data_IF_771063805139
#
_entry.id   IF_771063805139
#
_cell.length_a   1.000
_cell.length_b   1.000
_cell.length_c   1.000
_cell.angle_alpha   90.00
_cell.angle_beta   90.00
_cell.angle_gamma   90.00
#
_symmetry.space_group_name_H-M   'P 1'
#
loop_
_entity.id
_entity.type
_entity.pdbx_description
1 polymer ?
#
# COMPACT_ATOMS: atom_id res chain seq x y z
N UNK A 1 -6.22 -7.92 13.08
CA UNK A 1 -4.87 -7.74 12.63
C UNK A 1 -4.40 -6.31 12.31
N UNK A 2 -2.76 -6.69 12.73
CA UNK A 2 -1.82 -6.17 12.82
C UNK A 2 -1.92 -4.39 11.63
N UNK A 3 -1.22 -3.61 11.93
CA UNK A 3 -1.07 -2.64 11.20
C UNK A 3 0.36 -1.98 10.74
N UNK A 4 1.75 -2.59 9.87
CA UNK A 4 1.06 -3.00 8.97
C UNK A 4 0.89 -4.24 8.89
N UNK A 5 0.28 -5.25 7.73
CA UNK A 5 -0.53 -6.35 7.86
C UNK A 5 0.17 -7.34 6.57
N UNK A 6 0.73 -8.37 7.17
CA UNK A 6 0.87 -9.44 6.24
C UNK A 6 0.22 -10.47 5.99
N UNK A 7 0.00 -11.05 4.98
CA UNK A 7 -0.97 -12.05 4.55
C UNK A 7 -0.62 -13.40 3.52
N UNK A 8 -0.98 -14.20 3.91
CA UNK A 8 -0.79 -15.12 2.04
C UNK A 8 -2.55 -15.87 2.02
N UNK A 9 -2.77 -15.29 0.79
CA UNK A 9 -4.19 -16.35 0.28
C UNK A 9 -4.12 -17.25 -1.09
N UNK A 10 -3.98 -18.03 -1.21
CA UNK A 10 -4.07 -18.73 -2.65
C UNK A 10 -2.73 -18.73 -3.29
N UNK A 11 -1.48 -18.75 -2.19
CA UNK A 11 0.25 -18.74 -2.69
C UNK A 11 -0.08 -17.31 -2.94
N UNK A 12 -0.92 -16.26 -2.97
CA UNK A 12 -1.21 -15.04 -3.18
C UNK A 12 -0.57 -14.06 -2.49
N UNK A 13 0.87 -13.48 -1.88
CA UNK A 13 0.93 -12.65 -0.63
C UNK A 13 0.87 -11.45 -0.87
N UNK A 14 0.32 -10.95 0.11
CA UNK A 14 -0.35 -9.52 0.17
C UNK A 14 0.27 -8.54 1.58
N UNK A 15 0.61 -7.43 0.94
CA UNK A 15 0.98 -6.42 2.48
C UNK A 15 0.37 -5.34 2.02
N UNK A 16 -0.11 -4.74 3.54
CA UNK A 16 -1.60 -3.78 3.62
C UNK A 16 -1.05 -2.46 4.40
N UNK A 17 -1.67 -1.25 4.02
CA UNK A 17 -0.98 -0.27 5.37
C UNK A 17 -2.39 0.77 5.63
N UNK A 18 -2.66 1.24 6.46
CA UNK A 18 -3.84 1.53 6.82
C UNK A 18 -4.01 3.41 5.98
N UNK A 19 -2.96 3.55 5.36
CA UNK A 19 -2.73 4.90 4.43
C UNK A 19 -1.88 6.07 5.41
N UNK A 20 -1.48 5.52 6.40
CA UNK A 20 -0.61 6.46 6.85
C UNK A 20 0.97 6.97 6.95
N UNK A 21 1.13 5.95 6.10
CA UNK A 21 2.57 5.92 6.01
C UNK A 21 2.95 6.90 4.48
N UNK A 22 1.89 7.19 3.59
CA UNK A 22 2.14 7.47 2.38
C UNK A 22 1.43 9.22 2.55
N UNK A 23 0.46 8.89 3.72
CA UNK A 23 0.06 10.26 3.87
C UNK A 23 1.32 11.18 4.50
N UNK A 24 1.87 10.67 5.41
CA UNK A 24 2.95 11.45 6.27
C UNK A 24 4.43 11.81 5.05
N UNK A 25 4.86 10.92 4.23
CA UNK A 25 5.64 11.15 3.04
C UNK A 25 5.04 12.60 2.71
N UNK A 26 3.46 12.78 2.40
CA UNK A 26 2.73 13.71 1.50
C UNK A 26 2.77 14.54 2.07
N UNK A 27 3.42 15.09 3.55
CA UNK A 27 3.27 16.46 4.59
C UNK A 27 4.32 17.20 4.01
N UNK A 28 5.39 16.39 3.26
CA UNK A 28 6.59 16.87 3.05
C UNK A 28 7.28 17.13 1.25
N UNK A 29 6.44 16.40 0.92
CA UNK A 29 6.75 16.59 -0.77
C UNK A 29 5.49 17.60 -1.57
N UNK A 30 6.24 17.74 -2.66
CA UNK A 30 5.06 18.74 -3.20
C UNK A 30 5.17 18.13 -4.63
N UNK A 31 4.19 16.92 -4.67
CA UNK A 31 3.61 16.09 -5.80
C UNK A 31 2.24 15.74 -5.28
N UNK A 32 1.73 15.65 -6.35
CA UNK A 32 0.11 14.93 -6.20
C UNK A 32 0.17 13.59 -6.82
N UNK A 33 1.13 12.37 -6.73
CA UNK A 33 1.17 11.79 -7.67
C UNK A 33 1.62 10.42 -6.20
N UNK A 34 0.72 10.01 -5.64
CA UNK A 34 0.54 9.17 -4.16
C UNK A 34 1.37 7.78 -4.79
N UNK A 35 0.47 7.50 -5.85
CA UNK A 35 0.81 5.62 -6.73
C UNK A 35 2.30 5.81 -6.76
N UNK A 36 3.15 6.96 -7.43
CA UNK A 36 4.35 7.07 -7.38
C UNK A 36 5.21 7.22 -5.92
N UNK A 37 4.88 7.31 -5.01
CA UNK A 37 5.28 7.27 -3.54
C UNK A 37 5.44 5.76 -3.07
N UNK A 38 4.04 5.21 -3.33
CA UNK A 38 3.72 4.03 -3.24
C UNK A 38 4.96 3.24 -3.64
N UNK A 39 5.05 3.08 -4.65
CA UNK A 39 6.34 2.32 -6.02
C UNK A 39 7.77 3.02 -4.81
N UNK A 40 7.90 4.04 -4.50
CA UNK A 40 9.22 4.24 -3.96
C UNK A 40 9.06 3.69 -2.84
N UNK A 41 8.34 3.55 -1.49
CA UNK A 41 8.45 2.66 -0.41
C UNK A 41 8.87 1.25 -0.72
N UNK A 42 8.27 0.91 -2.15
CA UNK A 42 8.71 -0.78 -2.44
C UNK A 42 9.80 -0.76 -2.91
N UNK A 43 10.49 -0.07 -3.83
CA UNK A 43 11.56 0.52 -4.47
C UNK A 43 12.85 0.54 -3.20
N UNK A 44 12.31 1.26 -1.93
CA UNK A 44 13.44 1.45 -1.02
C UNK A 44 13.54 0.30 -0.33
N UNK A 45 12.31 -0.87 -0.34
CA UNK A 45 12.16 -1.91 0.54
C UNK A 45 11.73 -1.68 2.02
N UNK A 46 10.92 -0.27 2.26
CA UNK A 46 11.05 0.29 3.24
C UNK A 46 9.00 0.93 3.92
N UNK A 47 8.39 0.68 4.06
CA UNK A 47 7.00 0.60 4.33
C UNK A 47 6.55 1.93 4.70
N UNK A 48 7.60 2.63 5.84
CA UNK A 48 7.26 3.70 6.48
C UNK A 48 8.83 5.08 6.36
N UNK A 49 8.99 5.46 5.35
CA UNK A 49 10.70 5.85 5.85
C UNK A 49 10.71 6.81 6.58
N UNK A 50 9.57 7.74 6.72
CA UNK A 50 9.38 8.76 7.68
C UNK A 50 9.60 8.35 8.85
N UNK A 51 9.00 6.96 9.25
CA UNK A 51 9.46 6.60 10.99
C UNK A 51 10.64 6.93 11.37
N UNK A 52 11.35 6.75 12.57
CA UNK A 52 10.33 7.43 13.71
C UNK A 52 10.00 8.99 13.49
N UNK A 53 10.74 9.36 12.73
CA UNK A 53 11.08 11.16 12.28
C UNK A 53 9.79 12.00 12.78
N UNK A 54 8.83 11.50 11.91
CA UNK A 54 7.55 12.08 11.77
C UNK A 54 6.41 11.71 11.59
N UNK A 55 6.77 10.12 11.32
CA UNK A 55 5.64 9.57 11.62
C UNK A 55 5.76 8.44 13.45
N UNK A 56 5.11 8.50 14.01
CA UNK A 56 4.95 7.81 15.14
C UNK A 56 5.04 6.47 15.05
N UNK A 57 6.18 5.84 15.44
CA UNK A 57 5.91 4.36 15.95
C UNK A 57 6.74 3.99 17.31
N UNK A 58 6.36 2.63 17.58
CA UNK A 58 7.42 2.35 18.77
C UNK A 58 8.29 2.25 18.84
N UNK A 59 9.46 2.37 19.46
CA UNK A 59 10.93 2.51 19.75
C UNK A 59 11.51 0.99 19.85
N UNK A 60 11.43 0.45 18.49
CA UNK A 60 12.26 -0.90 18.08
C UNK A 60 13.84 -0.83 17.83
N UNK A 61 14.39 -1.59 19.04
CA UNK A 61 15.68 -1.69 19.44
C UNK A 61 16.29 -2.31 18.02
N UNK A 62 16.51 -3.82 18.46
CA UNK A 62 17.39 -4.61 17.27
C UNK A 62 16.71 -4.77 15.85
N UNK A 63 15.48 -4.61 15.19
CA UNK A 63 15.10 -5.01 13.87
C UNK A 63 13.75 -3.77 13.95
N UNK A 64 14.29 -3.63 12.68
CA UNK A 64 13.43 -1.75 11.63
C UNK A 64 11.80 -3.10 11.55
N UNK A 65 10.65 -2.89 11.87
CA UNK A 65 9.73 -3.72 11.08
C UNK A 65 8.88 -3.00 9.94
N UNK A 66 9.57 -1.80 9.69
CA UNK A 66 9.26 -1.58 8.41
C UNK A 66 10.00 -1.96 7.55
N UNK A 67 11.24 -2.52 7.35
CA UNK A 67 11.84 -3.38 5.81
C UNK A 67 11.26 -4.41 5.83
N UNK A 68 10.80 -4.11 4.34
CA UNK A 68 10.21 -5.80 3.93
C UNK A 68 11.22 -6.62 4.01
N UNK A 69 10.92 -7.77 4.08
CA UNK A 69 12.25 -9.06 3.92
C UNK A 69 11.69 -9.45 2.97
N UNK A 70 10.72 -9.58 1.95
CA UNK A 70 10.76 -9.84 0.41
C UNK A 70 9.36 -8.80 -0.14
N UNK A 71 9.89 -9.12 -1.52
CA UNK A 71 9.00 -8.69 -2.15
C UNK A 71 7.18 -9.07 -2.25
N UNK A 72 6.01 -8.42 -2.00
CA UNK A 72 4.81 -9.09 -1.74
C UNK A 72 4.41 -8.94 -3.20
N UNK A 73 3.01 -10.07 -3.58
CA UNK A 73 2.69 -10.00 -4.67
C UNK A 73 1.77 -9.17 -5.09
N UNK A 74 1.06 -8.29 -3.70
CA UNK A 74 -0.19 -7.32 -3.98
C UNK A 74 0.36 -5.95 -3.06
N UNK A 75 1.20 -5.01 -2.97
CA UNK A 75 0.88 -4.25 -1.88
C UNK A 75 -0.12 -2.87 -2.30
N UNK A 76 -1.09 -2.96 -0.95
CA UNK A 76 -2.27 -2.21 -0.57
C UNK A 76 -1.78 -1.04 0.48
N UNK A 77 -2.07 0.29 -0.02
CA UNK A 77 -2.46 1.28 1.34
C UNK A 77 -4.02 2.26 0.79
N UNK A 78 -4.51 1.82 1.99
CA UNK A 78 -5.89 2.00 2.29
C UNK A 78 -5.90 3.42 2.71
N UNK A 79 -7.57 4.10 2.69
CA UNK A 79 -7.30 5.27 3.07
C UNK A 79 -7.40 6.56 2.30
N UNK A 80 -6.74 6.31 0.80
CA UNK A 80 -6.35 6.89 -0.36
C UNK A 80 -7.23 8.34 -0.34
N UNK A 81 -7.43 9.23 -1.89
CA UNK A 81 -7.94 10.30 -1.51
C UNK A 81 -8.91 9.35 -3.14
N UNK A 82 -8.31 8.59 -3.84
CA UNK A 82 -8.89 7.79 -5.21
C UNK A 82 -8.20 6.59 -5.21
N UNK A 83 -9.06 5.91 -5.94
CA UNK A 83 -8.12 4.52 -6.40
C UNK A 83 -7.42 4.47 -7.79
N UNK A 84 -6.02 4.19 -7.20
CA UNK A 84 -5.14 3.94 -8.20
C UNK A 84 -4.12 2.77 -8.08
N UNK A 85 -3.73 2.06 -9.59
CA UNK A 85 -2.83 1.18 -9.02
C UNK A 85 -2.22 1.00 -10.44
N UNK A 86 -0.90 0.04 -10.00
CA UNK A 86 0.41 0.13 -10.91
C UNK A 86 0.34 -0.92 -11.04
N UNK A 87 1.57 -1.75 -11.78
CA UNK A 87 2.15 -2.95 -11.62
C UNK A 87 3.84 -2.93 -11.87
N UNK A 88 4.42 -2.94 -11.38
CA UNK A 88 5.83 -3.13 -10.96
C UNK A 88 7.00 -4.71 -11.39
N UNK A 89 7.76 -4.28 -12.31
CA UNK A 89 8.59 -5.54 -12.50
C UNK A 89 9.69 -5.37 -11.51
N UNK A 90 10.42 -6.10 -10.92
CA UNK A 90 11.43 -6.21 -10.18
C UNK A 90 12.84 -6.72 -11.26
N UNK A 91 13.97 -7.05 -10.88
CA UNK A 91 15.30 -7.12 -11.61
C UNK A 91 15.15 -8.61 -11.99
N UNK A 92 14.75 -9.22 -11.05
CA UNK A 92 14.52 -11.26 -10.72
C UNK A 92 12.89 -11.56 -11.94
N UNK A 93 12.18 -10.48 -11.96
CA UNK A 93 10.92 -10.47 -13.09
C UNK A 93 9.70 -10.67 -11.55
N UNK A 94 10.22 -10.93 -10.99
CA UNK A 94 9.09 -10.80 -9.57
C UNK A 94 8.03 -9.10 -9.81
N UNK A 95 6.58 -9.67 -9.71
CA UNK A 95 5.85 -8.58 -10.07
C UNK A 95 4.83 -8.60 -8.70
N UNK A 96 4.78 -6.95 -8.68
CA UNK A 96 4.24 -6.23 -7.02
C UNK A 96 3.12 -5.51 -7.81
N UNK A 97 1.77 -5.88 -7.89
CA UNK A 97 0.34 -4.72 -7.79
C UNK A 97 1.03 -4.01 -6.84
N UNK A 98 0.45 -3.12 -7.46
CA UNK A 98 0.47 -1.70 -5.89
C UNK A 98 -1.03 -1.31 -6.00
N UNK A 99 -1.71 -0.83 -4.92
CA UNK A 99 -3.03 -0.19 -5.01
C UNK A 99 -2.87 0.57 -4.32
N UNK A 100 -3.60 1.80 -4.50
CA UNK A 100 -4.14 2.93 -3.68
C UNK A 100 -5.62 2.30 -3.53
N UNK A 101 -6.17 2.30 -2.21
CA UNK A 101 -7.50 1.81 -2.11
C UNK A 101 -8.00 2.93 -1.62
N UNK A 102 -9.21 3.80 -1.72
CA UNK A 102 -9.82 4.92 -1.43
C UNK A 102 -10.97 4.95 -0.39
N UNK A 103 -11.04 5.66 0.77
CA UNK A 103 -11.94 5.76 2.00
C UNK A 103 -13.15 5.04 0.58
N UNK A 104 -13.79 4.11 1.74
CA UNK A 104 -14.85 3.78 1.01
C UNK A 104 -15.85 4.83 1.77
N UNK A 105 -15.84 5.43 3.06
CA UNK A 105 -17.07 6.21 3.77
C UNK A 105 -17.09 7.40 2.77
N UNK A 106 -15.86 8.12 1.92
CA UNK A 106 -15.85 9.03 1.35
C UNK A 106 -16.43 8.61 -0.15
N UNK A 107 -16.10 7.81 -0.92
CA UNK A 107 -15.66 7.83 -2.50
C UNK A 107 -16.67 6.22 -2.64
N UNK A 108 -17.49 5.23 -1.23
CA UNK A 108 -18.26 4.30 -2.19
C UNK A 108 -17.39 3.35 -2.81
N UNK A 109 -16.50 2.95 -2.60
CA UNK A 109 -15.56 2.55 -3.64
C UNK A 109 -14.83 1.01 -3.11
N UNK A 110 -14.91 -0.20 -3.61
CA UNK A 110 -14.72 -1.91 -2.88
C UNK A 110 -13.60 -1.90 -4.14
N UNK A 111 -12.45 -2.47 -4.05
CA UNK A 111 -11.59 -3.15 -5.18
C UNK A 111 -11.68 -4.83 -4.78
N UNK A 112 -11.69 -5.33 -6.25
CA UNK A 112 -11.73 -6.65 -6.61
C UNK A 112 -10.63 -7.16 -6.58
N UNK A 113 -9.98 -7.85 -6.20
CA UNK A 113 -8.54 -8.49 -6.51
C UNK A 113 -8.35 -9.84 -7.15
N UNK A 114 -8.17 -9.98 -8.36
CA UNK A 114 -8.05 -11.43 -9.38
C UNK A 114 -7.22 -12.16 -8.52
N UNK A 115 -6.95 -13.18 -8.20
CA UNK A 115 -5.86 -13.84 -7.62
C UNK A 115 -4.80 -14.41 -8.34
N UNK A 116 -5.43 -15.08 -9.45
CA UNK A 116 -4.37 -15.12 -11.00
C UNK A 116 -3.84 -14.49 -11.75
N UNK A 117 -4.03 -13.21 -11.67
CA UNK A 117 -3.45 -12.10 -12.46
C UNK A 117 -3.24 -11.18 -12.09
N UNK A 118 -3.73 -10.86 -10.69
CA UNK A 118 -3.63 -9.66 -10.04
C UNK A 118 -4.03 -8.55 -10.49
N UNK A 119 -5.54 -8.34 -11.45
CA UNK A 119 -5.76 -7.73 -12.06
C UNK A 119 -7.08 -6.71 -11.03
N UNK A 120 -7.17 -5.66 -10.63
CA UNK A 120 -8.12 -4.80 -9.59
C UNK A 120 -9.67 -4.31 -10.70
N UNK A 121 -10.48 -4.49 -9.78
CA UNK A 121 -11.88 -4.11 -10.50
C UNK A 121 -12.55 -3.04 -9.77
N UNK A 122 -12.30 -1.95 -9.19
CA UNK A 122 -13.52 -1.32 -8.61
C UNK A 122 -14.78 -1.41 -9.09
N UNK A 123 -15.38 -1.63 -7.62
CA UNK A 123 -16.59 -1.54 -7.80
C UNK A 123 -17.29 -0.24 -6.99
N UNK A 124 -18.15 0.29 -7.72
CA UNK A 124 -18.76 2.33 -7.05
C UNK A 124 -20.47 1.54 -6.48
N UNK A 125 -20.53 1.75 -4.96
CA UNK A 125 -22.04 2.00 -4.81
C UNK A 125 -22.06 3.26 -4.74
N UNK A 126 -23.09 3.75 -4.95
CA UNK A 126 -23.68 4.89 -5.34
C UNK A 126 -24.85 5.02 -4.16
N UNK A 127 -25.20 4.35 -3.33
CA UNK A 127 -26.78 4.01 -2.75
C UNK A 127 -26.69 4.67 -1.20
N UNK A 128 -25.68 5.52 -1.00
CA UNK A 128 -25.53 6.04 0.73
C UNK A 128 -25.84 7.53 0.61
N UNK A 129 -26.43 7.76 -0.50
CA UNK A 129 -27.24 9.11 0.11
C UNK A 129 -28.89 9.18 -0.28
#
# INVERSE_FOLDING_TARGET
VTNPYWCELDGVVFLGTSGQTIDDIYKYVNSEDRLKFAERTLHWRHIAPTAPDTLWCYPFQDVDPFIMSQAPHVYFISNQKEFATSTIEGPDKQRTRIILLPSFAETGVVVLVNLKNLKCHPIFFSSLN
#
